data_IF_793405943056
#
_entry.id   IF_793405943056
#
_cell.length_a   1.000
_cell.length_b   1.000
_cell.length_c   1.000
_cell.angle_alpha   90.00
_cell.angle_beta   90.00
_cell.angle_gamma   90.00
#
_symmetry.space_group_name_H-M   'P 1'
#
loop_
_entity.id
_entity.type
_entity.pdbx_description
1 polymer ?
#
# COMPACT_ATOMS: atom_id res chain seq x y z
N UNK A 1 10.37 17.89 -16.76
CA UNK A 1 9.41 18.14 -16.53
C UNK A 1 8.80 16.96 -16.34
N UNK A 2 8.87 15.85 -15.12
CA UNK A 2 8.45 14.62 -15.40
C UNK A 2 8.38 14.11 -13.46
N UNK A 3 7.99 15.34 -12.91
CA UNK A 3 6.97 14.33 -11.65
C UNK A 3 5.40 15.05 -11.70
N UNK A 4 5.10 15.36 -12.75
CA UNK A 4 3.47 15.90 -12.62
C UNK A 4 2.87 14.71 -13.33
N UNK A 5 3.45 14.03 -14.39
CA UNK A 5 2.84 12.72 -14.82
C UNK A 5 2.28 11.45 -14.38
N UNK A 6 3.21 10.95 -13.48
CA UNK A 6 3.61 10.08 -12.34
C UNK A 6 1.95 9.77 -11.21
N UNK A 7 2.33 11.25 -10.83
CA UNK A 7 0.90 11.43 -9.76
C UNK A 7 -0.15 11.45 -10.25
N UNK A 8 -0.51 12.10 -11.56
CA UNK A 8 -1.66 12.14 -12.30
C UNK A 8 -2.08 10.91 -12.31
N UNK A 9 -1.11 9.55 -13.02
CA UNK A 9 -1.39 8.04 -13.46
C UNK A 9 -2.02 7.25 -12.22
N UNK A 10 -1.44 7.48 -10.89
CA UNK A 10 -2.02 6.86 -10.03
C UNK A 10 -3.20 7.38 -8.97
N UNK A 11 -2.99 8.28 -9.28
CA UNK A 11 -4.32 9.26 -8.86
C UNK A 11 -5.71 8.46 -9.70
N UNK A 12 -5.25 8.46 -10.80
CA UNK A 12 -6.27 8.72 -11.79
C UNK A 12 -6.91 6.93 -11.41
N UNK A 13 -6.16 5.94 -11.51
CA UNK A 13 -6.04 4.92 -11.31
C UNK A 13 -6.66 4.73 -9.78
N UNK A 14 -6.51 5.00 -8.71
CA UNK A 14 -7.43 5.00 -7.88
C UNK A 14 -8.56 5.55 -7.63
N UNK A 15 -8.92 6.85 -8.54
CA UNK A 15 -10.27 7.25 -8.93
C UNK A 15 -11.30 6.10 -9.40
N UNK A 16 -10.22 5.66 -10.43
CA UNK A 16 -11.06 4.22 -11.58
C UNK A 16 -11.87 3.09 -10.48
N UNK A 17 -10.38 2.63 -9.76
CA UNK A 17 -10.64 1.83 -9.16
C UNK A 17 -11.86 1.60 -7.66
N UNK A 18 -12.22 3.00 -7.15
CA UNK A 18 -12.70 3.36 -5.87
C UNK A 18 -14.00 3.73 -6.35
N UNK A 19 -14.37 3.60 -8.07
CA UNK A 19 -15.48 4.45 -8.34
C UNK A 19 -16.85 3.90 -7.56
N UNK A 20 -16.91 2.59 -7.26
CA UNK A 20 -18.02 2.32 -6.58
C UNK A 20 -17.69 1.92 -4.80
N UNK A 21 -16.81 2.95 -4.02
CA UNK A 21 -16.58 2.75 -2.88
C UNK A 21 -16.32 1.13 -2.17
N UNK A 22 -15.38 0.59 -3.52
CA UNK A 22 -14.65 -0.74 -3.17
C UNK A 22 -13.73 -1.08 -4.32
N UNK A 23 -13.31 -1.98 -4.01
CA UNK A 23 -11.87 -2.46 -4.67
C UNK A 23 -11.91 -3.80 -4.59
N UNK A 24 -12.13 -4.73 -6.10
CA UNK A 24 -11.96 -5.83 -6.17
C UNK A 24 -10.34 -6.00 -6.21
N UNK A 25 -10.05 -7.76 -6.12
CA UNK A 25 -9.05 -8.34 -5.90
C UNK A 25 -8.17 -8.27 -7.33
N UNK A 26 -8.99 -7.86 -8.85
CA UNK A 26 -8.13 -7.25 -9.49
C UNK A 26 -7.81 -6.35 -9.52
N UNK A 27 -8.72 -5.34 -9.10
CA UNK A 27 -7.68 -3.70 -8.87
C UNK A 27 -6.83 -4.01 -7.97
N UNK A 28 -6.94 -4.35 -6.93
CA UNK A 28 -6.09 -4.51 -6.48
C UNK A 28 -4.20 -5.29 -6.94
N UNK A 29 -4.50 -5.98 -7.24
CA UNK A 29 -3.31 -6.77 -8.04
C UNK A 29 -3.13 -5.90 -9.15
N UNK A 30 -3.63 -5.09 -10.02
CA UNK A 30 -3.34 -4.05 -11.19
C UNK A 30 -2.79 -2.93 -10.29
N UNK A 31 -3.37 -2.63 -8.98
CA UNK A 31 -2.49 -1.51 -8.28
C UNK A 31 -1.08 -1.98 -7.70
N UNK A 32 -1.01 -2.87 -7.49
CA UNK A 32 0.52 -4.07 -6.64
C UNK A 32 1.49 -4.04 -8.01
N UNK A 33 0.98 -4.14 -9.23
CA UNK A 33 1.28 -4.48 -10.73
C UNK A 33 2.25 -3.37 -11.26
N UNK A 34 1.23 -2.15 -10.93
CA UNK A 34 1.44 -0.43 -10.99
C UNK A 34 3.02 -0.29 -10.68
N UNK A 35 2.28 -0.55 -8.83
CA UNK A 35 3.10 -0.18 -7.91
C UNK A 35 4.77 -0.46 -8.13
N UNK A 36 4.55 -1.62 -8.36
CA UNK A 36 6.32 -2.24 -9.10
C UNK A 36 6.57 -2.14 -10.07
N UNK A 37 6.27 -1.73 -10.95
CA UNK A 37 6.90 -1.32 -12.24
C UNK A 37 7.30 -0.30 -11.79
N UNK A 38 6.97 0.69 -11.36
CA UNK A 38 7.33 2.03 -11.29
C UNK A 38 8.46 2.04 -10.17
N UNK A 39 8.65 1.03 -9.02
CA UNK A 39 9.63 0.77 -8.31
C UNK A 39 10.82 0.08 -8.90
N UNK A 40 10.09 -0.83 -10.12
CA UNK A 40 11.54 -1.84 -10.73
C UNK A 40 12.33 -0.61 -11.49
N UNK A 41 12.14 0.60 -12.09
CA UNK A 41 12.83 1.54 -12.74
C UNK A 41 13.41 2.41 -11.56
N UNK A 42 13.39 2.18 -10.08
CA UNK A 42 14.32 2.81 -9.24
C UNK A 42 15.62 1.52 -9.20
N UNK A 43 15.05 0.62 -8.41
CA UNK A 43 16.17 -0.69 -8.47
C UNK A 43 16.89 -0.70 -10.04
N UNK A 44 16.00 -1.19 -10.58
CA UNK A 44 17.47 -0.96 -12.06
C UNK A 44 18.61 0.66 -12.09
N UNK A 45 17.76 1.27 -11.95
CA UNK A 45 18.38 2.58 -11.59
C UNK A 45 20.28 2.74 -10.62
N UNK A 46 19.28 2.54 -9.46
CA UNK A 46 20.24 2.63 -7.87
C UNK A 46 20.59 0.96 -7.51
N UNK A 47 20.51 -0.32 -8.03
CA UNK A 47 20.58 -1.64 -7.68
C UNK A 47 19.72 -2.16 -7.17
N UNK A 48 19.85 -3.53 -7.39
CA UNK A 48 18.81 -4.76 -7.00
C UNK A 48 18.50 -5.51 -5.85
N UNK A 49 19.73 -5.25 -4.85
CA UNK A 49 20.25 -6.18 -4.23
C UNK A 49 20.65 -5.37 -2.90
N UNK A 50 19.60 -3.88 -2.36
CA UNK A 50 19.45 -3.19 -1.30
C UNK A 50 18.33 -3.28 -0.77
N UNK A 51 18.41 -2.00 0.03
CA UNK A 51 17.33 -1.61 1.12
C UNK A 51 16.21 -1.40 0.04
N UNK A 52 16.09 -0.69 -1.56
CA UNK A 52 15.23 -0.54 -1.86
C UNK A 52 14.74 -1.84 -2.20
N UNK A 53 15.17 -3.26 -2.59
CA UNK A 53 14.57 -4.50 -2.84
C UNK A 53 13.71 -4.67 -1.81
N UNK A 54 14.58 -4.70 -0.77
CA UNK A 54 13.94 -5.23 0.70
C UNK A 54 12.74 -4.64 0.97
N UNK A 55 12.35 -3.28 0.41
CA UNK A 55 11.42 -1.73 1.07
C UNK A 55 10.45 -2.47 -0.11
N UNK A 56 10.43 -2.95 -1.75
CA UNK A 56 9.46 -3.58 -2.15
C UNK A 56 8.48 -4.69 -1.66
N UNK A 57 9.81 -5.55 -1.43
CA UNK A 57 9.44 -7.07 -0.98
C UNK A 57 8.83 -6.79 0.17
N UNK A 58 8.92 -5.90 1.16
CA UNK A 58 8.44 -6.11 2.24
C UNK A 58 7.08 -4.77 2.03
N UNK A 59 6.73 -4.28 0.98
CA UNK A 59 5.18 -3.95 0.80
C UNK A 59 4.37 -4.67 0.77
N UNK A 60 5.08 -5.98 -0.22
CA UNK A 60 4.06 -6.99 -0.80
C UNK A 60 3.50 -7.87 0.79
N UNK A 61 4.93 -8.48 1.52
CA UNK A 61 4.40 -9.57 2.71
C UNK A 61 3.75 -8.40 3.49
N UNK A 62 3.88 -7.41 3.78
CA UNK A 62 3.01 -6.59 4.43
C UNK A 62 1.57 -6.62 4.48
N UNK A 63 1.47 -6.24 2.62
CA UNK A 63 -0.14 -5.99 2.54
C UNK A 63 -0.62 -7.87 2.19
N UNK A 64 0.00 -8.48 2.38
CA UNK A 64 -0.50 -10.41 2.68
C UNK A 64 -0.95 -10.02 4.02
N UNK A 65 0.48 -10.29 4.96
CA UNK A 65 0.11 -10.03 6.46
C UNK A 65 -1.47 -9.40 6.56
N UNK A 66 -1.33 -8.61 6.29
CA UNK A 66 -2.60 -7.69 6.87
C UNK A 66 -4.10 -8.01 5.94
N UNK A 67 -3.76 -8.74 5.24
CA UNK A 67 -4.87 -9.74 4.64
C UNK A 67 -4.99 -10.79 5.04
N UNK A 68 -4.09 -11.72 5.58
CA UNK A 68 -4.46 -13.01 6.10
C UNK A 68 -4.75 -12.64 7.97
N UNK A 69 -4.24 -11.77 8.28
CA UNK A 69 -4.96 -11.18 9.73
C UNK A 69 -6.06 -10.97 10.13
N UNK A 70 -6.76 -10.01 9.10
CA UNK A 70 -8.08 -9.67 8.60
C UNK A 70 -8.38 -11.62 8.90
N UNK A 71 -8.68 -12.09 7.81
CA UNK A 71 -8.48 -13.26 7.66
C UNK A 71 -9.02 -13.89 9.18
N UNK A 72 -7.85 -14.27 9.87
CA UNK A 72 -7.63 -15.24 11.15
C UNK A 72 -8.22 -14.57 12.02
N UNK A 73 -8.39 -12.95 12.32
CA UNK A 73 -9.76 -11.77 12.93
C UNK A 73 -10.88 -12.20 13.56
N UNK A 74 -11.53 -11.64 11.81
CA UNK A 74 -12.96 -11.59 11.29
C UNK A 74 -13.69 -12.83 11.99
N UNK A 75 -13.33 -14.11 12.25
CA UNK A 75 -13.76 -15.59 12.72
C UNK A 75 -13.97 -15.03 13.91
N UNK A 76 -13.31 -14.45 15.08
CA UNK A 76 -12.92 -14.40 16.21
C UNK A 76 -13.55 -13.44 17.30
N UNK A 77 -13.64 -12.57 16.21
CA UNK A 77 -14.27 -10.86 16.70
C UNK A 77 -15.97 -10.97 17.33
N UNK A 78 -16.29 -11.23 18.71
CA UNK A 78 -17.87 -11.52 19.03
C UNK A 78 -18.53 -10.16 18.96
N UNK A 79 -17.72 -8.95 18.61
CA UNK A 79 -18.91 -7.83 18.32
C UNK A 79 -18.11 -6.67 17.80
N UNK A 80 -18.87 -5.66 17.51
CA UNK A 80 -18.60 -4.39 16.75
C UNK A 80 -17.86 -3.64 17.30
N UNK A 81 -17.46 -3.51 18.73
CA UNK A 81 -16.45 -2.56 19.32
C UNK A 81 -14.91 -3.35 18.77
N UNK A 82 -15.08 -4.13 19.18
CA UNK A 82 -13.73 -5.47 18.90
C UNK A 82 -13.05 -4.87 17.46
N UNK A 83 -13.80 -4.84 16.53
CA UNK A 83 -13.87 -4.66 15.18
C UNK A 83 -13.15 -3.42 14.63
N UNK A 84 -14.14 -2.21 15.66
CA UNK A 84 -13.69 -1.03 15.33
C UNK A 84 -12.07 -0.46 16.16
N UNK A 85 -11.86 -1.51 17.64
CA UNK A 85 -10.38 -1.59 17.85
C UNK A 85 -9.30 -2.02 16.58
N UNK A 86 -9.92 -3.35 16.29
CA UNK A 86 -9.00 -3.85 15.24
C UNK A 86 -8.79 -3.03 14.15
N UNK A 87 -9.72 -2.10 13.42
CA UNK A 87 -9.36 -1.19 12.39
C UNK A 87 -8.64 -0.16 12.63
N UNK A 88 -8.80 0.34 13.89
CA UNK A 88 -8.28 1.72 14.57
C UNK A 88 -6.73 0.91 14.55
N UNK A 89 -6.69 0.01 14.94
CA UNK A 89 -5.30 -0.79 15.57
C UNK A 89 -4.25 -1.00 13.95
N UNK A 90 -4.89 -1.55 12.47
CA UNK A 90 -4.50 -1.31 11.10
C UNK A 90 -4.00 -0.13 10.71
N UNK A 91 -5.16 1.14 11.20
CA UNK A 91 -5.28 2.47 10.72
C UNK A 91 -3.82 3.18 10.96
N UNK A 92 -3.53 3.05 12.45
CA UNK A 92 -2.34 3.38 13.27
C UNK A 92 -0.66 3.14 12.73
N UNK A 93 -0.77 1.53 12.12
CA UNK A 93 0.55 1.20 11.23
C UNK A 93 -0.21 1.73 9.68
N UNK A 94 -0.53 2.06 9.28
CA UNK A 94 -0.63 2.80 7.88
C UNK A 94 -0.35 4.32 7.92
N UNK A 95 -1.13 5.04 9.07
CA UNK A 95 -0.96 5.95 9.42
C UNK A 95 0.82 6.51 9.84
N UNK A 96 1.50 5.59 10.55
CA UNK A 96 2.85 5.62 10.67
C UNK A 96 3.73 5.52 9.38
N UNK A 97 3.72 4.87 8.53
CA UNK A 97 4.24 4.47 7.30
C UNK A 97 3.99 5.89 6.97
N UNK A 98 2.66 6.18 6.23
CA UNK A 98 2.36 7.39 5.52
C UNK A 98 3.57 8.58 6.48
N UNK A 99 3.31 8.98 7.89
CA UNK A 99 3.92 9.66 8.67
C UNK A 99 5.50 9.93 8.34
N UNK A 100 6.39 8.33 8.07
CA UNK A 100 7.36 7.83 7.21
C UNK A 100 8.03 9.02 6.32
N UNK A 101 6.87 8.50 5.30
CA UNK A 101 7.27 9.28 3.70
C UNK A 101 7.36 10.44 3.88
N UNK A 102 6.32 10.84 4.20
CA UNK A 102 5.95 12.49 4.27
C UNK A 102 7.13 13.01 4.59
N UNK A 103 7.61 12.49 6.14
CA UNK A 103 9.36 13.33 6.86
C UNK A 103 10.02 13.14 5.89
N UNK A 104 10.74 11.79 4.76
CA UNK A 104 11.49 12.22 4.35
C UNK A 104 11.56 12.38 2.83
N UNK A 105 10.11 12.75 2.33
CA UNK A 105 9.67 12.85 0.70
C UNK A 105 9.15 13.87 0.32
N UNK A 106 8.65 14.80 1.64
CA UNK A 106 8.04 16.02 1.81
C UNK A 106 9.44 16.98 0.59
N UNK A 107 10.35 16.67 0.69
CA UNK A 107 11.63 17.80 0.71
C UNK A 107 12.54 17.48 -0.06
N UNK A 108 12.59 16.03 -1.14
CA UNK A 108 13.17 15.29 -2.14
C UNK A 108 12.81 15.84 -3.26
#
# INVERSE_FOLDING_TARGET
MHNSETNRDIKTLLNAFYRDNRISNEECQILRDFADERFDAVLNKFGKNNNLSAFQKSTDITTQLMQQSFFDIKEKCPNEEEKKAIKEAFVAQIVYIIANYNRFFTNL
#
